data_IF_956996318118
#
_entry.id   IF_956996318118
#
_cell.length_a   1.000
_cell.length_b   1.000
_cell.length_c   1.000
_cell.angle_alpha   90.00
_cell.angle_beta   90.00
_cell.angle_gamma   90.00
#
_symmetry.space_group_name_H-M   'P 1'
#
loop_
_entity.id
_entity.type
_entity.pdbx_description
1 polymer ?
#
# COMPACT_ATOMS: atom_id res chain seq x y z
N UNK A 1 -16.63 66.10 -17.07
CA UNK A 1 -15.80 66.32 -15.86
C UNK A 1 -16.87 65.30 -14.88
N UNK A 2 -16.72 63.99 -15.02
CA UNK A 2 -15.56 63.45 -13.69
C UNK A 2 -16.09 63.95 -12.21
N UNK A 3 -16.16 63.29 -11.45
CA UNK A 3 -15.86 61.49 -11.44
C UNK A 3 -16.91 60.89 -9.70
N UNK A 4 -18.16 59.60 -10.20
CA UNK A 4 -17.32 58.82 -9.46
C UNK A 4 -16.97 58.49 -8.15
N UNK A 5 -18.02 57.98 -7.03
CA UNK A 5 -17.39 57.23 -5.92
C UNK A 5 -18.03 56.43 -5.66
N UNK A 6 -18.56 54.99 -6.29
CA UNK A 6 -19.06 54.05 -6.12
C UNK A 6 -18.48 53.52 -5.09
N UNK A 7 -19.47 53.62 -3.65
CA UNK A 7 -19.86 52.96 -2.65
C UNK A 7 -19.95 51.37 -2.73
N UNK A 8 -19.46 50.81 -3.11
CA UNK A 8 -18.84 49.16 -3.10
C UNK A 8 -19.14 48.36 -1.74
N UNK A 9 -20.34 48.29 -1.39
CA UNK A 9 -20.63 47.01 -0.30
C UNK A 9 -19.61 45.78 -0.48
N UNK A 10 -18.33 45.62 -0.08
CA UNK A 10 -17.95 44.13 -0.17
C UNK A 10 -18.79 43.01 0.37
N UNK A 11 -19.78 42.18 -0.19
CA UNK A 11 -20.21 40.55 -0.23
C UNK A 11 -18.61 40.48 -0.50
N UNK A 12 -17.85 39.94 0.36
CA UNK A 12 -16.77 39.24 0.61
C UNK A 12 -17.40 37.45 1.39
N UNK A 13 -17.77 36.83 0.78
CA UNK A 13 -17.69 35.79 1.49
C UNK A 13 -16.59 34.98 2.14
N UNK A 14 -16.08 35.56 3.17
CA UNK A 14 -14.93 35.33 4.12
C UNK A 14 -15.39 33.99 4.53
N UNK A 15 -14.37 32.69 3.99
CA UNK A 15 -15.21 31.26 4.70
C UNK A 15 -13.94 31.99 5.51
N UNK A 16 -14.86 31.58 7.03
CA UNK A 16 -13.85 31.64 8.39
C UNK A 16 -13.20 30.32 8.77
N UNK A 17 -11.56 30.07 8.72
CA UNK A 17 -10.98 29.33 8.99
C UNK A 17 -11.34 28.26 10.58
N UNK A 18 -11.63 27.19 9.93
CA UNK A 18 -12.21 26.24 10.56
C UNK A 18 -11.64 25.85 11.64
N UNK A 19 -11.35 26.44 13.79
CA UNK A 19 -10.68 26.63 14.37
C UNK A 19 -10.37 25.24 14.61
N UNK A 20 -9.36 25.44 15.55
CA UNK A 20 -9.28 24.00 16.72
C UNK A 20 -9.93 23.93 17.48
N UNK A 21 -10.56 24.89 18.27
CA UNK A 21 -11.65 24.55 18.81
C UNK A 21 -13.18 23.76 18.18
N UNK A 22 -13.24 24.16 16.86
CA UNK A 22 -15.06 23.77 15.71
C UNK A 22 -14.12 22.28 16.06
N UNK A 23 -13.18 21.45 16.02
CA UNK A 23 -12.78 20.37 15.38
C UNK A 23 -12.98 19.97 16.29
N UNK A 24 -12.14 20.20 17.48
CA UNK A 24 -12.33 19.51 19.17
C UNK A 24 -13.87 19.44 19.08
N UNK A 25 -14.31 20.34 18.99
CA UNK A 25 -16.31 20.48 19.41
C UNK A 25 -16.54 19.24 18.74
N UNK A 26 -16.25 19.12 17.34
CA UNK A 26 -17.13 18.23 16.07
C UNK A 26 -16.39 16.79 16.90
N UNK A 27 -15.20 16.46 17.03
CA UNK A 27 -14.75 15.32 17.49
C UNK A 27 -15.33 14.73 19.06
N UNK A 28 -15.33 15.62 20.04
CA UNK A 28 -16.23 15.28 21.11
C UNK A 28 -17.91 14.84 21.01
N UNK A 29 -18.21 15.46 19.94
CA UNK A 29 -19.90 15.52 19.52
C UNK A 29 -19.60 14.23 19.33
N UNK A 30 -18.97 13.63 17.91
CA UNK A 30 -19.03 12.50 17.41
C UNK A 30 -18.66 11.25 18.18
N UNK A 31 -17.45 11.36 19.07
CA UNK A 31 -17.21 10.51 19.95
C UNK A 31 -18.50 10.35 21.02
N UNK A 32 -19.37 11.30 21.84
CA UNK A 32 -20.43 10.85 22.41
C UNK A 32 -21.35 10.07 22.06
N UNK A 33 -21.60 10.52 20.82
CA UNK A 33 -22.64 10.22 19.38
C UNK A 33 -22.19 8.77 19.84
N UNK A 34 -21.28 8.05 18.94
CA UNK A 34 -20.79 7.09 19.18
C UNK A 34 -20.37 6.04 20.38
N UNK A 35 -20.37 6.52 21.39
CA UNK A 35 -20.26 6.19 22.88
C UNK A 35 -22.10 5.41 23.06
N UNK A 36 -23.25 6.71 22.75
CA UNK A 36 -24.28 5.98 23.08
C UNK A 36 -24.77 5.19 22.40
N UNK A 37 -24.26 4.92 21.01
CA UNK A 37 -24.63 4.21 20.36
C UNK A 37 -24.32 2.70 20.32
N UNK A 38 -23.60 2.59 20.67
CA UNK A 38 -22.53 1.52 21.08
C UNK A 38 -23.42 0.85 22.44
N UNK A 39 -23.53 2.16 23.28
CA UNK A 39 -24.32 1.81 24.50
C UNK A 39 -25.68 1.17 24.63
N UNK A 40 -26.77 1.40 23.41
CA UNK A 40 -27.82 1.79 23.26
C UNK A 40 -27.52 0.41 22.43
N UNK A 41 -27.09 0.02 21.55
CA UNK A 41 -27.00 -1.45 20.95
C UNK A 41 -26.20 -2.01 21.57
N UNK A 42 -25.45 -2.14 23.12
CA UNK A 42 -25.16 -3.12 24.41
C UNK A 42 -26.54 -3.19 24.66
N UNK A 43 -26.78 -2.30 25.22
CA UNK A 43 -28.54 -2.29 25.82
C UNK A 43 -29.69 -3.09 25.57
N UNK A 44 -29.79 -3.15 24.21
CA UNK A 44 -30.39 -3.46 23.38
C UNK A 44 -30.62 -5.53 23.19
N UNK A 45 -28.77 -5.76 22.93
CA UNK A 45 -28.75 -6.63 23.08
C UNK A 45 -28.54 -7.08 24.19
N UNK A 46 -28.51 -7.01 25.63
CA UNK A 46 -28.41 -7.61 26.53
C UNK A 46 -29.92 -8.04 26.91
N UNK A 47 -30.33 -6.77 26.70
CA UNK A 47 -32.02 -7.10 27.23
C UNK A 47 -32.49 -8.23 26.35
N UNK A 48 -32.17 -8.40 24.92
CA UNK A 48 -32.59 -9.39 24.12
C UNK A 48 -32.18 -10.79 24.60
N UNK A 49 -31.03 -10.96 25.15
CA UNK A 49 -30.20 -11.84 25.58
C UNK A 49 -30.57 -12.59 26.60
N UNK A 50 -31.25 -10.85 27.85
CA UNK A 50 -31.88 -11.50 29.28
C UNK A 50 -33.47 -12.37 28.74
N UNK A 51 -34.14 -11.78 28.36
CA UNK A 51 -35.03 -11.90 27.50
C UNK A 51 -35.46 -13.55 26.96
N UNK A 52 -34.37 -13.90 26.59
CA UNK A 52 -34.27 -15.41 25.81
C UNK A 52 -33.91 -15.97 27.01
N UNK A 53 -33.12 -15.83 27.78
CA UNK A 53 -32.16 -16.64 29.17
C UNK A 53 -33.72 -16.69 30.11
N UNK A 54 -34.17 -15.15 30.47
CA UNK A 54 -35.34 -16.10 31.20
C UNK A 54 -36.10 -16.63 30.74
N UNK A 55 -36.78 -16.39 29.25
CA UNK A 55 -37.79 -17.31 28.56
C UNK A 55 -37.40 -18.88 29.18
N UNK A 56 -35.92 -19.13 29.08
CA UNK A 56 -35.43 -20.69 29.07
C UNK A 56 -35.78 -21.04 30.66
N UNK A 57 -35.51 -19.80 31.79
CA UNK A 57 -34.87 -20.24 33.24
C UNK A 57 -37.02 -20.17 33.74
N UNK A 58 -37.55 -19.30 33.10
CA UNK A 58 -39.17 -19.34 33.73
C UNK A 58 -40.19 -20.52 33.18
N UNK A 59 -39.22 -21.67 32.04
CA UNK A 59 -40.56 -22.52 31.56
C UNK A 59 -40.92 -23.12 32.81
N UNK A 60 -42.33 -23.56 32.57
CA UNK A 60 -42.80 -23.70 33.80
C UNK A 60 -42.44 -25.28 34.22
N UNK A 61 -42.21 -25.82 34.89
CA UNK A 61 -41.48 -27.00 35.32
C UNK A 61 -43.25 -27.28 36.19
N UNK A 62 -43.88 -28.21 34.89
CA UNK A 62 -45.48 -28.32 35.05
C UNK A 62 -45.52 -30.08 35.25
N UNK A 63 -46.58 -30.65 35.92
CA UNK A 63 -46.36 -31.82 36.60
C UNK A 63 -46.24 -32.99 35.73
N UNK A 64 -46.37 -34.31 35.97
CA UNK A 64 -46.13 -35.45 35.27
C UNK A 64 -47.87 -35.46 35.04
N UNK A 65 -47.48 -35.73 33.10
CA UNK A 65 -48.35 -35.59 32.61
C UNK A 65 -48.70 -37.54 31.67
N UNK A 66 -48.93 -38.28 32.22
CA UNK A 66 -49.74 -39.78 31.18
C UNK A 66 -50.26 -38.74 30.28
N UNK A 67 -50.44 -39.15 28.88
CA UNK A 67 -50.89 -39.22 27.89
C UNK A 67 -51.00 -37.28 27.23
N UNK A 68 -50.33 -37.73 25.79
CA UNK A 68 -51.14 -37.10 24.82
C UNK A 68 -51.21 -35.86 24.18
N UNK A 69 -49.93 -34.87 23.63
CA UNK A 69 -49.99 -33.98 22.45
C UNK A 69 -48.29 -33.97 21.96
N UNK A 70 -48.33 -34.26 20.71
CA UNK A 70 -47.44 -33.70 19.62
C UNK A 70 -46.32 -32.78 19.97
N UNK A 71 -45.74 -32.75 20.84
CA UNK A 71 -44.57 -31.61 20.90
C UNK A 71 -43.51 -32.06 20.02
N UNK A 72 -43.45 -31.91 18.71
CA UNK A 72 -42.12 -32.03 18.11
C UNK A 72 -41.71 -31.38 16.87
N UNK A 73 -41.41 -29.86 17.81
CA UNK A 73 -41.02 -28.29 17.33
C UNK A 73 -39.82 -27.69 17.70
N UNK A 74 -39.78 -28.10 18.92
CA UNK A 74 -38.67 -27.09 19.63
C UNK A 74 -37.17 -27.56 19.58
N UNK A 75 -37.03 -28.54 19.15
CA UNK A 75 -35.45 -29.60 18.44
C UNK A 75 -35.19 -29.00 16.89
N UNK A 76 -36.32 -28.31 16.30
CA UNK A 76 -36.25 -28.15 15.06
C UNK A 76 -35.90 -26.26 15.11
N UNK A 77 -36.56 -26.04 15.95
CA UNK A 77 -36.47 -24.45 15.85
C UNK A 77 -35.15 -23.96 16.24
N UNK A 78 -34.85 -24.91 17.33
CA UNK A 78 -33.45 -24.58 18.35
C UNK A 78 -32.00 -24.67 17.01
N UNK A 79 -32.47 -26.33 16.53
CA UNK A 79 -31.35 -26.90 15.16
C UNK A 79 -30.95 -25.50 14.11
N UNK A 80 -32.31 -24.64 13.97
CA UNK A 80 -32.42 -24.10 12.78
C UNK A 80 -31.79 -22.44 13.38
N UNK A 81 -31.91 -21.95 14.64
CA UNK A 81 -31.51 -20.85 15.28
C UNK A 81 -29.87 -21.24 15.32
N UNK A 82 -29.13 -22.35 15.51
CA UNK A 82 -27.87 -23.10 15.78
C UNK A 82 -27.02 -22.67 13.88
N UNK A 83 -28.26 -23.35 13.45
CA UNK A 83 -27.63 -23.23 11.72
C UNK A 83 -27.19 -21.76 11.44
N UNK A 84 -28.28 -21.12 11.52
CA UNK A 84 -28.16 -19.50 11.38
C UNK A 84 -27.19 -18.77 11.74
N UNK A 85 -26.86 -19.33 13.60
CA UNK A 85 -25.51 -18.69 13.93
C UNK A 85 -24.50 -18.94 13.35
N UNK A 86 -24.58 -20.42 13.32
CA UNK A 86 -22.95 -20.83 11.91
C UNK A 86 -22.73 -20.13 11.07
N UNK A 87 -23.94 -20.36 10.24
CA UNK A 87 -24.07 -19.69 9.02
C UNK A 87 -23.28 -17.66 9.21
N UNK A 88 -23.89 -17.18 10.04
CA UNK A 88 -23.15 -15.56 10.54
C UNK A 88 -21.99 -15.26 11.04
N UNK A 89 -21.93 -16.92 11.61
CA UNK A 89 -20.48 -16.59 11.79
C UNK A 89 -19.11 -17.40 10.71
N UNK A 90 -19.99 -17.95 9.57
CA UNK A 90 -18.81 -18.05 8.68
C UNK A 90 -18.47 -16.52 7.83
N UNK A 91 -20.04 -16.10 7.76
CA UNK A 91 -20.30 -14.75 6.67
C UNK A 91 -19.40 -14.08 6.98
N UNK A 92 -19.56 -13.46 8.38
CA UNK A 92 -18.45 -12.63 9.17
C UNK A 92 -17.03 -12.95 8.95
N UNK A 93 -16.69 -14.33 9.09
CA UNK A 93 -15.13 -14.21 9.02
C UNK A 93 -15.23 -14.00 7.47
N UNK A 94 -15.98 -14.40 6.67
CA UNK A 94 -15.33 -14.39 4.97
C UNK A 94 -15.43 -12.90 5.08
N UNK A 95 -16.39 -11.61 5.49
CA UNK A 95 -16.10 -10.55 5.23
C UNK A 95 -14.81 -10.09 5.75
N UNK A 96 -14.84 -10.45 7.17
CA UNK A 96 -13.40 -9.63 7.24
C UNK A 96 -12.34 -10.17 6.89
N UNK A 97 -12.46 -11.30 6.38
CA UNK A 97 -11.01 -12.10 5.23
C UNK A 97 -10.96 -11.03 4.05
N UNK A 98 -12.04 -10.86 3.83
CA UNK A 98 -12.34 -10.28 2.37
C UNK A 98 -11.76 -8.99 2.66
N UNK A 99 -11.97 -7.87 3.60
CA UNK A 99 -11.62 -6.65 3.97
C UNK A 99 -10.24 -6.66 4.43
N UNK A 100 -10.17 -7.68 5.09
CA UNK A 100 -8.17 -8.06 5.08
C UNK A 100 -7.16 -7.84 4.14
N UNK A 101 -8.08 -8.59 3.19
CA UNK A 101 -6.90 -9.26 1.60
C UNK A 101 -7.04 -7.71 0.98
N UNK A 102 -8.35 -6.73 0.71
CA UNK A 102 -8.57 -5.61 0.03
C UNK A 102 -7.79 -4.35 0.69
N UNK A 103 -7.75 -4.28 1.66
CA UNK A 103 -6.70 -3.35 3.11
C UNK A 103 -5.07 -3.69 2.78
N UNK A 104 -4.86 -5.07 2.33
CA UNK A 104 -3.65 -5.87 2.19
C UNK A 104 -2.92 -5.22 0.40
N UNK A 105 -3.92 -5.51 -0.25
CA UNK A 105 -3.87 -5.17 -1.43
C UNK A 105 -3.45 -3.56 -1.84
N UNK A 106 -4.67 -2.83 -1.27
CA UNK A 106 -3.90 -1.19 -0.88
C UNK A 106 -3.25 -0.89 -0.57
N UNK A 107 -2.77 -1.65 0.45
CA UNK A 107 -0.99 -0.83 0.97
C UNK A 107 -0.21 -1.50 0.80
N UNK A 108 -0.40 -2.81 0.03
CA UNK A 108 0.97 -3.23 -1.26
C UNK A 108 1.08 -2.21 -2.58
N UNK A 109 0.36 -1.78 -3.30
CA UNK A 109 -0.47 -1.10 -3.80
C UNK A 109 0.56 0.77 -3.80
N UNK A 110 0.16 1.12 -2.71
CA UNK A 110 0.40 2.17 -2.15
C UNK A 110 2.42 2.09 -1.77
N UNK A 111 2.52 1.46 -1.26
CA UNK A 111 3.72 0.74 -1.44
C UNK A 111 5.04 0.99 -2.56
N UNK A 112 4.10 0.17 -3.38
CA UNK A 112 4.97 0.00 -5.15
C UNK A 112 4.92 1.06 -5.36
N UNK A 113 3.33 2.06 -5.37
CA UNK A 113 3.36 3.49 -5.87
C UNK A 113 4.61 4.10 -5.71
N UNK A 114 5.11 4.63 -4.17
CA UNK A 114 6.14 5.39 -3.18
C UNK A 114 7.12 4.95 -3.54
N UNK A 115 7.46 3.84 -3.76
CA UNK A 115 9.04 3.05 -4.18
C UNK A 115 9.54 3.56 -5.73
N UNK A 116 8.21 3.90 -6.59
CA UNK A 116 8.23 3.45 -7.85
C UNK A 116 8.42 5.62 -7.96
N UNK A 117 7.59 6.47 -7.22
CA UNK A 117 7.66 7.94 -7.55
C UNK A 117 9.30 7.79 -6.98
N UNK A 118 9.39 7.31 -5.98
CA UNK A 118 11.33 7.56 -5.43
C UNK A 118 12.53 7.51 -6.57
N UNK A 119 11.52 6.15 -7.37
CA UNK A 119 12.49 5.48 -8.25
C UNK A 119 13.08 6.69 -9.20
N UNK A 120 13.13 7.93 -9.29
CA UNK A 120 13.25 8.60 -10.50
C UNK A 120 12.37 8.34 -12.22
N UNK A 121 11.98 7.03 -12.20
CA UNK A 121 11.20 6.46 -13.38
C UNK A 121 10.43 7.42 -14.62
N UNK A 122 10.88 7.56 -15.53
CA UNK A 122 9.90 8.33 -16.61
C UNK A 122 8.55 8.21 -16.99
N UNK A 123 8.38 6.71 -16.62
CA UNK A 123 6.57 6.26 -16.99
C UNK A 123 7.17 5.45 -15.83
N UNK A 124 6.35 5.70 -14.83
CA UNK A 124 5.79 5.19 -13.27
C UNK A 124 4.80 4.34 -13.29
N UNK A 125 3.74 5.32 -14.82
CA UNK A 125 2.19 4.24 -14.31
C UNK A 125 2.55 2.80 -15.09
N UNK A 126 3.57 2.56 -15.96
CA UNK A 126 3.45 1.90 -17.20
C UNK A 126 4.43 0.49 -16.48
N UNK A 127 5.77 0.83 -15.47
CA UNK A 127 6.56 0.32 -14.48
C UNK A 127 5.54 -0.21 -13.62
N UNK A 128 4.66 0.49 -12.72
CA UNK A 128 3.85 -0.31 -12.01
C UNK A 128 3.07 -1.13 -12.66
N UNK A 129 2.51 -1.23 -12.94
CA UNK A 129 1.59 -2.06 -14.17
C UNK A 129 2.87 -3.65 -14.34
N UNK A 130 3.65 -3.50 -14.80
CA UNK A 130 4.80 -4.71 -15.10
C UNK A 130 4.90 -4.96 -13.76
N UNK A 131 5.98 -4.29 -13.09
CA UNK A 131 6.45 -4.46 -12.07
C UNK A 131 5.41 -5.35 -11.30
N UNK A 132 3.84 -4.85 -11.12
CA UNK A 132 3.11 -5.36 -9.99
C UNK A 132 2.60 -6.93 -11.01
N UNK A 133 2.24 -6.86 -12.32
CA UNK A 133 2.41 -7.98 -13.26
C UNK A 133 3.23 -9.22 -12.83
N UNK A 134 4.52 -9.08 -12.62
CA UNK A 134 5.53 -10.09 -12.62
C UNK A 134 5.77 -10.60 -10.83
N UNK A 135 5.80 -9.35 -10.73
CA UNK A 135 6.29 -9.09 -8.78
C UNK A 135 5.19 -9.34 -7.78
N UNK A 136 3.60 -9.15 -8.10
CA UNK A 136 2.26 -8.55 -7.20
C UNK A 136 2.23 -9.83 -6.03
N UNK A 137 2.29 -11.21 -6.70
CA UNK A 137 2.26 -12.27 -5.59
C UNK A 137 2.94 -12.51 -4.70
N UNK A 138 4.40 -11.88 -5.42
CA UNK A 138 5.98 -12.53 -4.81
C UNK A 138 5.94 -11.23 -3.31
N UNK A 139 5.02 -10.11 -3.73
CA UNK A 139 5.41 -8.87 -2.65
C UNK A 139 4.45 -9.18 -1.19
N UNK A 140 5.54 -9.48 -0.12
CA UNK A 140 5.11 -9.44 1.01
C UNK A 140 5.59 -8.36 2.10
N UNK A 141 4.18 -8.04 3.00
CA UNK A 141 4.60 -7.32 4.12
C UNK A 141 5.49 -7.83 5.50
N UNK A 142 6.45 -7.49 6.35
CA UNK A 142 7.17 -7.81 7.34
C UNK A 142 7.33 -6.83 8.39
N UNK A 143 6.12 -6.71 9.15
CA UNK A 143 6.48 -5.84 10.07
C UNK A 143 5.84 -4.73 9.23
N UNK A 144 6.55 -3.87 9.21
CA UNK A 144 6.07 -2.40 8.81
C UNK A 144 6.96 -1.52 7.04
N UNK A 145 7.36 -3.36 6.71
CA UNK A 145 8.21 -3.07 5.39
C UNK A 145 8.05 -4.21 4.45
N UNK A 146 7.72 -3.78 3.37
CA UNK A 146 7.71 -4.74 2.34
C UNK A 146 8.70 -5.34 1.23
N UNK A 147 8.87 -6.76 1.33
CA UNK A 147 9.73 -7.37 0.52
C UNK A 147 9.35 -8.12 -0.68
N UNK A 148 10.37 -8.48 -1.40
CA UNK A 148 9.97 -9.01 -2.60
C UNK A 148 10.56 -10.73 -2.22
N UNK A 149 9.93 -11.35 -2.54
CA UNK A 149 10.34 -12.73 -2.40
C UNK A 149 10.54 -13.79 -3.86
N UNK A 150 11.73 -13.41 -3.72
CA UNK A 150 12.33 -14.62 -5.55
C UNK A 150 13.27 -15.83 -5.08
N UNK A 151 11.62 -16.86 -4.47
CA UNK A 151 12.24 -18.32 -4.40
C UNK A 151 12.47 -18.10 -3.09
N UNK A 152 12.90 -19.14 -2.38
CA UNK A 152 13.73 -19.33 -0.82
C UNK A 152 13.83 -18.14 -0.02
N UNK A 153 15.24 -18.09 -0.92
CA UNK A 153 16.09 -17.65 -0.19
C UNK A 153 17.02 -15.95 -0.53
N UNK A 154 16.34 -15.44 -1.58
CA UNK A 154 16.23 -14.16 -2.22
C UNK A 154 14.80 -13.56 -1.75
N UNK A 155 14.93 -12.74 -0.23
CA UNK A 155 14.23 -11.66 0.09
C UNK A 155 15.22 -10.19 0.37
N UNK A 156 14.53 -9.33 -0.71
CA UNK A 156 14.88 -8.59 -0.88
C UNK A 156 13.89 -6.99 -0.52
N UNK A 157 14.30 -6.01 0.20
CA UNK A 157 13.61 -5.03 0.54
C UNK A 157 13.00 -3.99 -0.62
N UNK A 158 11.87 -4.04 -0.42
CA UNK A 158 11.39 -3.30 -2.03
C UNK A 158 11.49 -2.17 -2.98
N UNK A 159 11.77 -1.34 -1.95
CA UNK A 159 13.33 -0.42 -3.03
C UNK A 159 14.36 -0.73 -3.90
N UNK A 160 15.25 -2.38 -3.19
CA UNK A 160 16.07 -2.56 -3.59
C UNK A 160 16.08 -3.57 -4.53
N UNK A 161 14.89 -4.35 -4.81
CA UNK A 161 14.34 -4.85 -5.52
C UNK A 161 13.55 -4.11 -6.67
N UNK A 162 13.20 -2.69 -6.71
CA UNK A 162 12.98 -2.05 -8.01
C UNK A 162 14.22 -1.07 -8.53
N UNK A 163 15.14 -1.14 -7.75
CA UNK A 163 16.57 -0.68 -8.23
C UNK A 163 17.50 -2.04 -9.04
N UNK A 164 17.09 -2.85 -8.60
CA UNK A 164 17.65 -4.02 -9.29
C UNK A 164 16.82 -4.32 -10.68
N UNK A 165 15.82 -4.23 -10.47
CA UNK A 165 14.47 -4.21 -11.46
C UNK A 165 15.11 -3.15 -12.89
N UNK A 166 15.41 -1.97 -12.29
CA UNK A 166 15.87 -0.65 -13.17
C UNK A 166 17.33 -0.52 -13.81
N UNK A 167 17.90 -1.22 -13.00
CA UNK A 167 19.38 -1.61 -13.31
C UNK A 167 19.06 -2.57 -14.25
N UNK A 168 18.21 -3.60 -15.31
CA UNK A 168 18.40 -4.57 -15.73
C UNK A 168 18.03 -3.99 -17.02
N UNK A 169 18.31 -4.76 -18.19
CA UNK A 169 18.30 -4.26 -19.61
C UNK A 169 16.69 -4.15 -19.85
N UNK A 170 15.29 -4.56 -18.95
CA UNK A 170 14.25 -4.06 -19.41
C UNK A 170 14.17 -2.85 -18.44
N UNK A 171 14.74 -2.68 -17.80
CA UNK A 171 14.36 -1.40 -16.33
C UNK A 171 15.29 -0.32 -17.32
N UNK A 172 16.23 -0.26 -17.71
CA UNK A 172 16.45 0.66 -18.27
C UNK A 172 15.97 1.89 -19.15
N UNK A 173 14.64 1.23 -20.05
CA UNK A 173 13.67 2.27 -20.67
C UNK A 173 12.51 3.10 -19.45
N UNK A 174 13.32 2.49 -18.54
CA UNK A 174 11.96 3.79 -17.80
C UNK A 174 12.85 4.90 -17.24
N UNK A 175 14.29 4.36 -16.90
CA UNK A 175 15.10 5.25 -16.78
C UNK A 175 15.39 6.31 -17.54
N UNK A 176 15.59 7.74 -17.04
CA UNK A 176 16.08 8.93 -18.23
C UNK A 176 17.45 8.53 -18.61
N UNK A 177 17.68 9.01 -20.41
CA UNK A 177 19.13 9.01 -20.69
C UNK A 177 20.05 9.56 -19.85
N UNK A 178 21.05 8.49 -19.29
CA UNK A 178 22.64 8.75 -18.46
C UNK A 178 23.42 9.13 -19.33
N UNK A 179 23.59 10.64 -19.58
CA UNK A 179 24.43 10.87 -20.72
C UNK A 179 24.66 11.81 -21.35
N UNK A 180 23.11 12.60 -21.25
CA UNK A 180 23.12 13.84 -22.18
C UNK A 180 23.15 14.89 -20.82
N UNK A 181 24.44 15.39 -21.05
CA UNK A 181 24.97 16.46 -20.12
C UNK A 181 24.55 17.99 -21.46
N UNK A 182 23.55 18.79 -21.17
CA UNK A 182 22.80 19.69 -22.41
C UNK A 182 23.82 21.12 -22.45
N UNK A 183 24.42 20.99 -23.69
CA UNK A 183 24.75 21.84 -24.36
C UNK A 183 24.94 21.66 -25.57
N UNK A 184 24.95 22.30 -26.67
CA UNK A 184 24.56 21.84 -28.20
C UNK A 184 25.68 21.33 -28.65
N UNK A 185 25.22 20.03 -29.43
CA UNK A 185 26.67 19.78 -29.84
C UNK A 185 25.55 18.80 -31.12
N UNK A 186 25.80 19.17 -32.23
CA UNK A 186 25.69 18.44 -33.54
C UNK A 186 25.79 16.92 -33.38
N UNK A 187 25.01 15.91 -34.11
CA UNK A 187 25.41 14.93 -34.58
C UNK A 187 27.07 14.26 -34.74
N UNK A 188 27.74 14.00 -33.51
CA UNK A 188 28.43 12.80 -34.30
C UNK A 188 28.68 11.63 -34.70
N UNK A 189 28.87 11.56 -35.55
CA UNK A 189 28.62 10.03 -36.45
C UNK A 189 29.95 9.38 -36.03
N UNK A 190 29.53 8.30 -35.10
CA UNK A 190 30.19 6.78 -34.47
C UNK A 190 31.39 6.53 -35.64
N UNK A 191 32.01 6.89 -35.53
CA UNK A 191 33.64 5.82 -36.32
C UNK A 191 34.09 5.58 -35.75
N UNK A 192 34.46 3.97 -35.95
CA UNK A 192 35.16 2.93 -34.90
C UNK A 192 36.87 3.21 -35.05
N UNK A 193 37.67 3.07 -33.97
CA UNK A 193 38.79 2.72 -33.36
C UNK A 193 40.17 4.01 -33.59
N UNK A 194 40.77 3.12 -33.07
CA UNK A 194 41.92 2.26 -32.18
C UNK A 194 42.00 2.87 -30.78
N UNK A 195 42.52 2.08 -29.28
CA UNK A 195 43.03 2.23 -28.21
C UNK A 195 44.17 3.44 -28.39
N UNK A 196 43.82 4.30 -27.70
CA UNK A 196 45.51 5.27 -27.13
C UNK A 196 45.56 5.37 -25.49
N UNK A 197 46.55 4.21 -25.19
CA UNK A 197 47.05 4.81 -23.98
C UNK A 197 47.67 6.04 -23.77
N UNK A 198 46.88 6.70 -22.76
CA UNK A 198 47.36 8.14 -22.51
C UNK A 198 48.53 8.23 -21.74
N UNK A 199 50.20 8.41 -21.75
CA UNK A 199 50.77 8.80 -20.70
C UNK A 199 51.10 9.97 -20.83
N UNK A 200 50.54 10.85 -19.61
CA UNK A 200 50.86 12.43 -19.47
C UNK A 200 52.49 12.48 -18.71
N UNK A 201 53.41 12.28 -19.08
CA UNK A 201 54.75 12.82 -18.85
C UNK A 201 55.76 12.35 -20.15
N UNK A 202 57.12 12.47 -20.26
CA UNK A 202 58.07 12.04 -21.05
C UNK A 202 59.06 11.34 -19.72
N UNK A 203 59.00 11.45 -18.67
CA UNK A 203 59.08 10.91 -17.67
C UNK A 203 58.66 9.53 -17.40
N UNK A 204 57.53 9.13 -17.56
CA UNK A 204 56.76 7.95 -17.61
C UNK A 204 57.40 7.14 -18.82
N UNK A 205 57.12 7.90 -19.73
CA UNK A 205 57.61 6.96 -21.15
C UNK A 205 59.08 6.06 -21.23
N UNK A 206 60.18 7.15 -20.59
CA UNK A 206 61.69 6.69 -20.69
C UNK A 206 61.47 5.91 -19.07
N UNK A 207 60.86 5.32 -18.26
CA UNK A 207 60.46 4.28 -17.00
C UNK A 207 60.27 3.30 -17.87
N UNK A 208 59.20 3.34 -19.06
CA UNK A 208 58.15 2.32 -19.40
C UNK A 208 59.53 1.02 -20.30
N UNK A 209 60.34 2.16 -21.12
CA UNK A 209 61.07 1.89 -22.00
C UNK A 209 62.31 1.04 -21.54
N UNK A 210 62.70 1.46 -20.16
CA UNK A 210 64.10 1.16 -19.38
C UNK A 210 63.07 -0.35 -18.81
N UNK A 211 62.02 -0.46 -18.40
CA UNK A 211 61.34 -1.45 -18.04
C UNK A 211 61.17 -2.64 -19.13
N UNK A 212 61.19 -2.15 -20.16
CA UNK A 212 60.26 -3.36 -21.37
C UNK A 212 61.70 -4.04 -21.76
N UNK A 213 62.77 -3.54 -21.43
CA UNK A 213 64.05 -4.53 -21.76
C UNK A 213 63.84 -5.13 -23.44
N UNK A 214 64.26 -4.28 -24.32
CA UNK A 214 64.45 -4.67 -25.60
C UNK A 214 65.81 -3.70 -26.07
N UNK A 215 66.92 -4.33 -25.44
CA UNK A 215 68.15 -3.80 -26.29
C UNK A 215 68.42 -4.59 -27.54
N UNK A 216 67.82 -4.33 -28.79
CA UNK A 216 67.90 -4.47 -29.92
C UNK A 216 69.84 -3.33 -30.46
N UNK A 217 70.64 -4.00 -30.04
CA UNK A 217 72.03 -4.11 -30.63
C UNK A 217 71.98 -4.52 -32.20
N UNK A 218 71.95 -3.69 -33.17
CA UNK A 218 72.01 -4.22 -34.99
C UNK A 218 73.32 -2.92 -34.34
N UNK A 219 74.18 -3.63 -35.09
CA UNK A 219 76.04 -3.55 -35.49
C UNK A 219 75.66 -2.38 -36.96
#
# INVERSE_FOLDING_TARGET
MTTSEDNSQSETTQSEPVTLEQITALLTGFKTEVLTEVNTANAGAVAATKKLLQKVTDAPQAPAADSSADSTDDAGGQKLTLKALQTEIADLKAERERERQETLEAKRNSAVTQAIAGSGALNQKVLYRLFLSDNGEKIQQEGDQWFLKNGDDDVAPLDAALTKFLSSEEGKFFLPPSGVNGAGSTETKSTTAPAKTTYNSRLEQMTAELQSGEAKLAL
#
